data_IF_587947341507
#
_entry.id   IF_587947341507
#
_cell.length_a   1.000
_cell.length_b   1.000
_cell.length_c   1.000
_cell.angle_alpha   90.00
_cell.angle_beta   90.00
_cell.angle_gamma   90.00
#
_symmetry.space_group_name_H-M   'P 1'
#
loop_
_entity.id
_entity.type
_entity.pdbx_description
1 polymer ?
#
# COMPACT_ATOMS: atom_id res chain seq x y z
N UNK A 1 12.38 -6.99 -50.99
CA UNK A 1 11.20 -7.61 -49.91
C UNK A 1 12.45 -8.26 -49.02
N UNK A 2 13.04 -9.68 -48.73
CA UNK A 2 13.45 -10.38 -48.06
C UNK A 2 14.61 -9.53 -47.28
N UNK A 3 15.23 -8.77 -47.86
CA UNK A 3 15.74 -7.76 -46.76
C UNK A 3 15.28 -6.69 -45.47
N UNK A 4 13.79 -6.38 -46.18
CA UNK A 4 13.52 -5.86 -45.38
C UNK A 4 12.39 -6.33 -44.00
N UNK A 5 12.41 -7.72 -44.41
CA UNK A 5 11.77 -8.73 -43.54
C UNK A 5 13.17 -8.98 -42.52
N UNK A 6 14.30 -9.43 -42.93
CA UNK A 6 15.32 -9.56 -42.05
C UNK A 6 15.28 -8.10 -40.98
N UNK A 7 15.27 -6.76 -41.77
CA UNK A 7 15.34 -5.51 -40.58
C UNK A 7 14.34 -5.85 -39.70
N UNK A 8 12.66 -6.20 -40.38
CA UNK A 8 11.88 -6.01 -39.22
C UNK A 8 11.69 -6.82 -38.19
N UNK A 9 12.08 -7.83 -38.67
CA UNK A 9 12.87 -9.60 -37.44
C UNK A 9 13.99 -8.32 -36.39
N UNK A 10 14.81 -8.03 -36.74
CA UNK A 10 15.73 -7.46 -35.39
C UNK A 10 14.91 -6.25 -34.87
N UNK A 11 14.15 -5.40 -35.61
CA UNK A 11 13.67 -4.07 -34.96
C UNK A 11 12.76 -4.69 -33.84
N UNK A 12 13.48 -3.75 -32.44
CA UNK A 12 12.52 -4.10 -30.97
C UNK A 12 11.04 -3.38 -31.18
N UNK A 13 11.59 -1.51 -32.09
CA UNK A 13 10.59 -0.47 -31.40
C UNK A 13 9.47 -1.09 -32.78
N UNK A 14 8.50 -0.64 -32.07
CA UNK A 14 6.59 -0.49 -32.47
C UNK A 14 6.75 0.30 -33.70
N UNK A 15 7.08 1.51 -33.79
CA UNK A 15 7.28 2.68 -34.85
C UNK A 15 8.05 2.24 -35.83
N UNK A 16 9.48 2.12 -35.50
CA UNK A 16 10.11 1.29 -36.66
C UNK A 16 9.41 0.43 -37.36
N UNK A 17 8.87 -0.89 -36.79
CA UNK A 17 8.06 -1.93 -37.44
C UNK A 17 6.97 -0.76 -38.00
N UNK A 18 6.33 -0.34 -37.65
CA UNK A 18 5.28 0.53 -38.67
C UNK A 18 5.58 0.97 -39.63
N UNK A 19 7.02 1.83 -39.54
CA UNK A 19 7.31 2.16 -40.63
C UNK A 19 8.14 1.51 -41.92
N UNK A 20 8.30 0.40 -41.66
CA UNK A 20 8.98 -0.83 -42.36
C UNK A 20 8.04 -0.92 -43.08
N UNK A 21 6.66 -1.22 -42.33
CA UNK A 21 5.57 -1.79 -43.23
C UNK A 21 4.67 -0.44 -44.17
N UNK A 22 5.27 0.82 -44.09
CA UNK A 22 4.99 1.20 -45.25
C UNK A 22 5.38 0.91 -46.72
N UNK A 23 6.87 0.40 -46.91
CA UNK A 23 7.50 0.52 -47.81
C UNK A 23 7.03 -0.92 -48.41
N UNK A 24 6.05 -2.01 -48.33
CA UNK A 24 5.24 -3.03 -48.84
C UNK A 24 4.70 -2.67 -49.94
N UNK A 25 4.59 -3.21 -51.05
CA UNK A 25 4.13 -3.43 -52.19
C UNK A 25 2.71 -2.71 -52.17
N UNK A 26 2.25 -2.38 -53.02
CA UNK A 26 0.58 -1.70 -52.90
C UNK A 26 -0.30 -2.45 -53.68
N UNK A 27 0.50 -3.59 -54.72
CA UNK A 27 -0.31 -5.38 -54.80
C UNK A 27 -0.26 -6.15 -53.77
N UNK A 28 -0.03 -6.08 -52.81
CA UNK A 28 -0.05 -6.71 -51.79
C UNK A 28 -1.16 -6.65 -50.88
N UNK A 29 -2.10 -7.94 -50.78
CA UNK A 29 -3.26 -7.75 -49.57
C UNK A 29 -2.84 -7.64 -48.27
N UNK A 30 -3.22 -7.05 -47.49
CA UNK A 30 -3.79 -7.40 -45.88
C UNK A 30 -2.76 -8.16 -45.87
N UNK A 31 -3.48 -9.02 -45.77
CA UNK A 31 -3.12 -10.89 -45.14
C UNK A 31 -1.96 -11.07 -45.95
N UNK A 32 -1.45 -10.80 -47.30
CA UNK A 32 -0.74 -11.40 -48.13
C UNK A 32 0.32 -10.71 -46.86
N UNK A 33 0.61 -9.38 -46.70
CA UNK A 33 1.29 -8.37 -45.91
C UNK A 33 1.79 -9.32 -44.60
N UNK A 34 0.44 -9.71 -43.70
CA UNK A 34 0.18 -9.75 -42.57
C UNK A 34 1.31 -11.44 -42.23
N UNK A 35 1.05 -12.14 -43.37
CA UNK A 35 1.80 -13.90 -43.49
C UNK A 35 3.69 -13.64 -43.55
N UNK A 36 3.73 -12.82 -44.72
CA UNK A 36 5.22 -12.45 -45.15
C UNK A 36 5.59 -12.34 -43.78
N UNK A 37 5.35 -11.12 -42.88
CA UNK A 37 6.29 -9.98 -41.80
C UNK A 37 5.73 -11.03 -40.26
N UNK A 38 4.77 -11.81 -40.63
CA UNK A 38 4.64 -12.37 -38.83
C UNK A 38 3.82 -11.18 -38.10
N UNK A 39 3.36 -10.09 -38.20
CA UNK A 39 2.82 -9.39 -37.89
C UNK A 39 1.01 -9.28 -37.53
N UNK A 40 0.79 -8.22 -36.78
CA UNK A 40 -0.90 -7.97 -36.54
C UNK A 40 -1.32 -7.43 -37.66
N UNK A 41 -2.47 -7.95 -37.99
CA UNK A 41 -3.32 -6.95 -38.57
C UNK A 41 -3.64 -5.00 -38.72
N UNK A 42 -3.71 -5.01 -37.13
CA UNK A 42 -3.39 -3.54 -37.12
C UNK A 42 -2.48 -3.13 -37.87
N UNK A 43 -1.26 -3.71 -37.21
CA UNK A 43 -0.11 -3.02 -37.94
C UNK A 43 0.13 -2.60 -39.31
N UNK A 44 -0.29 -3.36 -40.04
CA UNK A 44 -0.13 -3.51 -41.29
C UNK A 44 -1.42 -2.65 -41.73
N UNK A 45 -2.70 -2.25 -41.12
CA UNK A 45 -3.47 -1.51 -41.58
C UNK A 45 -3.24 0.48 -41.04
N UNK A 46 -2.70 0.41 -40.12
CA UNK A 46 -1.64 1.63 -39.74
C UNK A 46 -0.76 2.20 -40.83
N UNK A 47 0.54 0.91 -40.94
CA UNK A 47 1.22 1.60 -42.05
C UNK A 47 0.80 2.02 -43.16
N UNK A 48 -0.76 1.06 -43.55
CA UNK A 48 -0.85 1.64 -44.96
C UNK A 48 -1.78 2.96 -44.81
N UNK A 49 -2.37 3.38 -43.92
CA UNK A 49 -2.99 4.39 -43.71
C UNK A 49 -1.79 5.64 -43.39
N UNK A 50 -0.53 5.31 -42.72
CA UNK A 50 0.35 6.39 -42.59
C UNK A 50 0.68 6.37 -43.89
N UNK A 51 1.28 5.45 -45.01
CA UNK A 51 1.71 5.58 -45.85
C UNK A 51 0.65 6.61 -46.86
N UNK A 52 -0.22 6.38 -47.11
CA UNK A 52 -1.48 7.06 -47.63
C UNK A 52 -1.71 8.52 -46.93
N UNK A 53 -1.16 8.66 -45.73
CA UNK A 53 -0.94 10.08 -45.13
C UNK A 53 0.27 11.25 -45.88
N UNK A 54 1.53 10.39 -45.49
CA UNK A 54 2.37 11.13 -45.04
C UNK A 54 3.83 10.49 -45.81
N UNK A 55 3.39 9.56 -46.69
CA UNK A 55 4.13 9.04 -47.67
C UNK A 55 5.10 7.28 -47.18
N UNK A 56 5.94 6.79 -48.36
CA UNK A 56 6.59 5.93 -47.73
C UNK A 56 7.73 6.50 -46.52
N UNK A 57 8.41 5.56 -45.58
CA UNK A 57 9.44 5.53 -44.92
C UNK A 57 9.16 6.64 -43.56
N UNK A 58 7.52 7.07 -43.63
CA UNK A 58 7.03 7.82 -42.68
C UNK A 58 6.79 7.31 -41.18
N UNK A 59 7.63 7.86 -40.17
CA UNK A 59 7.13 7.51 -38.85
C UNK A 59 5.76 8.00 -37.90
N UNK A 60 5.10 6.69 -37.62
CA UNK A 60 4.36 7.17 -36.55
C UNK A 60 4.62 8.32 -35.69
N UNK A 61 3.63 9.28 -35.56
CA UNK A 61 3.56 10.53 -34.71
C UNK A 61 3.61 9.75 -33.48
N UNK A 62 4.74 10.39 -32.21
CA UNK A 62 4.52 9.96 -30.87
C UNK A 62 2.92 10.59 -30.29
N UNK A 63 2.74 9.64 -29.56
CA UNK A 63 1.64 9.85 -28.91
C UNK A 63 1.77 10.82 -27.88
N UNK A 64 2.01 12.39 -27.90
CA UNK A 64 2.20 13.38 -26.96
C UNK A 64 0.68 13.30 -25.74
N UNK A 65 0.97 12.48 -25.07
CA UNK A 65 0.48 13.01 -23.76
C UNK A 65 -0.42 14.12 -23.23
N UNK A 66 -1.48 14.43 -22.91
CA UNK A 66 -2.02 15.97 -22.72
C UNK A 66 -1.13 16.04 -21.48
N UNK A 67 -0.46 17.33 -21.91
CA UNK A 67 0.37 18.07 -20.79
C UNK A 67 -0.30 18.58 -19.84
N UNK A 68 -0.23 18.32 -18.43
CA UNK A 68 -1.12 18.92 -17.43
C UNK A 68 -0.41 20.65 -16.89
N UNK A 69 -1.04 21.69 -16.91
CA UNK A 69 -0.60 22.77 -16.26
C UNK A 69 -0.14 22.78 -15.67
N UNK A 70 0.48 23.83 -15.13
CA UNK A 70 1.97 23.85 -13.42
C UNK A 70 0.93 24.14 -12.70
N UNK A 71 -0.26 24.71 -12.94
CA UNK A 71 -1.28 25.12 -11.67
C UNK A 71 -1.77 23.84 -10.98
N UNK A 72 -2.23 22.68 -12.22
CA UNK A 72 -2.88 21.45 -11.76
C UNK A 72 -2.07 20.34 -10.96
N UNK A 73 -0.73 20.99 -11.60
CA UNK A 73 0.31 19.80 -10.67
C UNK A 73 0.41 20.40 -8.93
N UNK A 74 0.65 21.88 -9.02
CA UNK A 74 0.53 22.50 -7.95
C UNK A 74 -0.61 21.88 -7.40
N UNK A 75 -2.20 22.08 -7.77
CA UNK A 75 -3.42 21.64 -6.51
C UNK A 75 -3.22 20.42 -6.75
N UNK A 76 -2.99 19.31 -7.11
CA UNK A 76 -2.42 17.97 -6.94
C UNK A 76 -1.44 17.82 -5.85
N UNK A 77 -0.46 18.17 -5.34
CA UNK A 77 0.58 18.76 -4.61
C UNK A 77 0.07 18.87 -3.07
N UNK A 78 -0.93 20.36 -3.04
CA UNK A 78 -1.34 20.91 -2.10
C UNK A 78 -2.41 20.05 -1.52
N UNK A 79 -3.18 19.36 -2.38
CA UNK A 79 -4.08 18.38 -1.78
C UNK A 79 -3.59 17.18 -1.25
N UNK A 80 -2.34 16.78 -1.91
CA UNK A 80 -1.51 15.56 -1.22
C UNK A 80 -1.17 16.41 0.69
N UNK A 81 -0.92 17.63 0.50
CA UNK A 81 -0.13 18.57 1.55
C UNK A 81 -1.13 18.66 2.84
N UNK A 82 -2.85 18.48 2.31
CA UNK A 82 -4.00 19.01 3.26
C UNK A 82 -3.80 17.62 4.64
N UNK A 83 -4.30 18.84 5.66
CA UNK A 83 -3.99 18.43 6.87
C UNK A 83 -5.15 17.16 7.37
N UNK A 84 -6.33 17.45 6.40
CA UNK A 84 -7.31 16.14 6.53
C UNK A 84 -7.11 14.77 5.92
N UNK A 85 -6.59 14.44 5.25
CA UNK A 85 -5.65 13.66 5.10
C UNK A 85 -4.30 12.91 4.53
N UNK A 86 -3.96 13.93 5.16
CA UNK A 86 -1.59 13.61 5.92
C UNK A 86 -1.53 14.42 6.76
N UNK A 87 -0.71 13.69 7.46
CA UNK A 87 -0.01 14.19 8.95
C UNK A 87 1.34 14.72 8.69
N UNK A 88 1.98 15.52 9.36
CA UNK A 88 3.41 15.41 9.54
C UNK A 88 3.78 14.65 10.60
N UNK A 89 5.54 13.69 10.03
CA UNK A 89 5.86 12.92 10.95
C UNK A 89 6.32 13.73 12.52
N UNK A 90 6.27 13.47 13.22
CA UNK A 90 7.17 14.39 14.55
C UNK A 90 8.80 14.07 14.52
N UNK A 91 8.88 13.43 14.07
CA UNK A 91 10.35 13.13 14.50
C UNK A 91 11.72 13.64 13.95
N UNK A 92 12.60 14.02 14.47
CA UNK A 92 13.80 14.41 13.69
C UNK A 92 14.30 13.93 12.70
N UNK A 93 14.42 12.95 12.93
CA UNK A 93 14.73 11.74 11.81
C UNK A 93 14.51 11.33 10.67
N UNK A 94 12.97 11.49 10.56
CA UNK A 94 12.20 11.28 9.99
C UNK A 94 11.76 12.27 8.38
N UNK A 95 13.11 12.77 7.61
CA UNK A 95 12.71 13.60 6.47
C UNK A 95 13.11 12.89 5.66
N UNK A 96 13.03 13.16 3.99
CA UNK A 96 12.87 12.86 2.91
C UNK A 96 14.11 14.34 1.69
N UNK A 97 15.76 14.02 1.67
CA UNK A 97 16.17 14.67 1.04
C UNK A 97 16.13 14.88 0.00
N UNK A 98 15.27 16.04 -0.60
CA UNK A 98 14.86 16.26 -2.17
C UNK A 98 15.93 17.35 -2.67
N UNK A 99 15.42 16.94 -4.10
CA UNK A 99 16.73 18.06 -4.81
C UNK A 99 15.77 19.42 -5.44
N UNK A 100 15.98 20.59 -4.51
CA UNK A 100 14.89 21.59 -5.35
C UNK A 100 16.39 22.28 -5.98
N UNK A 101 16.28 23.06 -7.16
CA UNK A 101 17.03 24.10 -7.74
C UNK A 101 18.36 23.65 -7.89
N UNK A 102 18.82 22.56 -7.98
CA UNK A 102 19.63 21.99 -7.63
C UNK A 102 20.44 22.26 -5.97
N UNK A 103 19.81 22.31 -4.98
CA UNK A 103 19.75 22.66 -3.60
C UNK A 103 19.84 21.17 -2.89
N UNK A 104 20.05 20.45 -2.37
CA UNK A 104 19.46 19.44 -1.30
C UNK A 104 18.88 20.36 0.09
N UNK A 105 17.43 19.88 0.16
CA UNK A 105 17.22 20.37 1.13
C UNK A 105 16.28 18.80 1.85
N UNK A 106 16.26 19.46 3.05
CA UNK A 106 15.90 18.19 3.78
C UNK A 106 14.20 19.22 4.54
N UNK A 107 12.90 18.12 3.76
CA UNK A 107 11.99 18.03 3.87
C UNK A 107 11.01 16.65 5.12
N UNK A 108 10.80 17.22 5.60
CA UNK A 108 9.69 16.79 6.80
C UNK A 108 8.98 15.48 6.23
N UNK A 109 8.90 14.43 6.42
CA UNK A 109 7.98 13.11 5.86
C UNK A 109 6.60 13.62 6.38
N UNK A 110 4.96 13.18 5.98
CA UNK A 110 4.36 13.54 5.46
C UNK A 110 3.63 11.79 4.95
N UNK A 111 2.96 11.84 6.45
CA UNK A 111 2.13 10.42 6.39
C UNK A 111 0.77 10.38 6.03
N UNK A 112 0.44 10.12 4.95
CA UNK A 112 -0.87 9.46 4.36
C UNK A 112 -1.88 8.74 5.50
N UNK A 113 -2.84 9.63 5.40
CA UNK A 113 -3.53 8.94 6.60
C UNK A 113 -4.84 7.32 5.90
N UNK A 114 -5.16 7.86 4.37
CA UNK A 114 -5.90 7.17 3.76
C UNK A 114 -5.34 6.64 2.40
N UNK A 115 -6.10 5.37 2.06
CA UNK A 115 -5.42 4.78 0.98
C UNK A 115 -5.48 5.67 -0.52
N UNK A 116 -4.30 5.37 -1.42
CA UNK A 116 -4.37 6.13 -2.27
C UNK A 116 -5.59 6.52 -3.42
N UNK A 117 -6.38 5.03 -3.36
CA UNK A 117 -7.71 4.90 -4.38
C UNK A 117 -8.61 6.16 -3.69
N UNK A 118 -8.70 6.03 -2.28
CA UNK A 118 -9.52 6.95 -1.61
C UNK A 118 -9.45 8.24 -1.36
N UNK A 119 -8.30 8.86 -1.63
CA UNK A 119 -7.77 10.05 -1.74
C UNK A 119 -8.07 10.28 -3.39
N UNK A 120 -7.50 9.67 -4.20
CA UNK A 120 -8.41 10.05 -5.52
C UNK A 120 -9.49 10.15 -5.95
N UNK A 121 -10.40 9.58 -4.93
CA UNK A 121 -11.93 9.94 -4.88
C UNK A 121 -12.11 11.25 -4.16
N UNK A 122 -11.72 11.16 -3.34
CA UNK A 122 -12.11 12.41 -2.53
C UNK A 122 -11.38 13.46 -3.38
N UNK A 123 -10.22 13.93 -4.06
CA UNK A 123 -9.86 14.64 -5.27
C UNK A 123 -10.71 15.33 -6.23
N UNK A 124 -11.25 13.98 -7.14
CA UNK A 124 -12.28 13.88 -7.97
C UNK A 124 -13.22 14.45 -7.43
N UNK A 125 -13.85 14.63 -6.13
CA UNK A 125 -15.21 15.15 -4.89
C UNK A 125 -14.82 16.17 -5.45
N UNK A 126 -13.86 16.98 -4.78
CA UNK A 126 -13.38 18.55 -4.54
C UNK A 126 -13.02 18.88 -5.98
N UNK A 127 -12.34 18.31 -6.67
CA UNK A 127 -11.56 19.14 -7.82
C UNK A 127 -12.27 18.22 -9.37
N UNK A 128 -13.90 18.27 -9.72
CA UNK A 128 -14.32 17.82 -10.35
C UNK A 128 -14.17 18.43 -11.70
N UNK A 129 -13.33 19.82 -11.82
CA UNK A 129 -13.02 19.97 -13.16
C UNK A 129 -11.82 19.35 -13.54
N UNK A 130 -10.79 19.06 -12.67
CA UNK A 130 -10.06 18.55 -13.10
C UNK A 130 -9.95 17.08 -13.39
N UNK A 131 -9.22 16.71 -14.81
CA UNK A 131 -9.57 16.04 -15.38
C UNK A 131 -7.96 15.11 -15.14
N UNK A 132 -7.77 14.85 -14.14
CA UNK A 132 -6.71 13.46 -13.40
C UNK A 132 -6.73 12.11 -13.32
N UNK A 133 -6.40 11.32 -14.16
CA UNK A 133 -6.30 10.27 -14.01
C UNK A 133 -5.46 9.39 -12.53
N UNK A 134 -6.00 8.31 -12.19
CA UNK A 134 -5.51 7.76 -11.35
C UNK A 134 -3.89 7.32 -11.27
N UNK A 135 -3.15 7.44 -12.16
CA UNK A 135 -2.02 6.66 -12.76
C UNK A 135 -1.25 8.02 -12.58
N UNK A 136 -2.22 9.22 -13.22
CA UNK A 136 -0.89 10.33 -13.16
C UNK A 136 -0.98 10.95 -12.09
N UNK A 137 -2.02 10.98 -10.85
CA UNK A 137 -2.12 11.32 -9.78
C UNK A 137 -1.68 10.77 -8.71
N UNK A 138 -1.39 9.66 -9.00
CA UNK A 138 0.01 8.82 -8.14
C UNK A 138 1.27 9.11 -8.80
N UNK A 139 1.58 9.61 -10.16
CA UNK A 139 2.87 9.81 -10.14
C UNK A 139 3.09 11.15 -9.76
N UNK A 140 2.29 12.00 -9.56
CA UNK A 140 2.48 13.72 -8.70
C UNK A 140 2.85 13.48 -7.72
N UNK A 141 2.58 12.41 -6.80
CA UNK A 141 2.93 12.19 -5.54
C UNK A 141 4.39 13.29 -4.95
N UNK A 142 4.31 13.87 -4.30
CA UNK A 142 5.28 14.88 -3.74
C UNK A 142 5.99 13.49 -2.98
N UNK A 143 7.54 13.28 -2.81
CA UNK A 143 8.28 12.17 -2.10
C UNK A 143 7.81 11.96 -0.69
N UNK A 144 8.05 13.60 -0.26
CA UNK A 144 7.79 13.46 1.30
C UNK A 144 6.42 12.58 1.68
N UNK A 145 5.55 12.61 0.40
CA UNK A 145 3.99 12.11 1.37
C UNK A 145 4.14 10.51 1.19
N UNK A 146 4.29 10.02 1.94
CA UNK A 146 4.20 8.36 2.34
C UNK A 146 3.29 7.51 2.82
N UNK A 147 2.84 6.52 2.07
CA UNK A 147 1.34 6.03 1.58
C UNK A 147 1.37 4.86 3.14
N UNK A 148 0.48 4.95 3.42
CA UNK A 148 -0.12 3.77 4.55
C UNK A 148 0.89 2.71 4.74
N UNK A 149 1.62 2.28 5.03
CA UNK A 149 2.24 0.71 5.45
C UNK A 149 3.45 0.87 4.38
N UNK A 150 3.98 2.25 3.31
CA UNK A 150 4.97 2.02 3.16
C UNK A 150 6.67 2.61 4.01
N UNK A 151 6.21 2.64 4.95
CA UNK A 151 7.45 2.83 6.09
C UNK A 151 7.16 2.15 7.20
N UNK A 152 8.05 1.41 7.90
CA UNK A 152 7.61 0.69 9.45
C UNK A 152 8.06 1.43 10.18
N UNK A 153 6.78 1.52 11.13
CA UNK A 153 7.16 2.64 12.70
C UNK A 153 5.95 4.03 12.27
N UNK A 154 5.54 4.23 11.43
CA UNK A 154 4.88 5.31 11.30
C UNK A 154 3.50 5.49 11.72
N UNK A 155 2.76 4.03 12.27
CA UNK A 155 1.51 4.46 12.91
C UNK A 155 1.60 4.49 14.16
N UNK A 156 0.90 5.22 14.60
CA UNK A 156 0.30 5.53 16.37
C UNK A 156 -0.36 4.20 17.00
N UNK A 157 0.09 3.05 16.81
CA UNK A 157 -0.70 1.70 17.14
C UNK A 157 0.23 0.92 16.96
N UNK A 158 0.47 0.01 18.07
CA UNK A 158 1.27 -1.12 17.89
C UNK A 158 0.76 -2.02 17.17
N UNK A 159 1.49 -2.58 15.98
CA UNK A 159 0.75 -3.88 14.81
C UNK A 159 2.12 -5.02 15.16
N UNK A 160 3.22 -4.57 16.79
CA UNK A 160 3.98 -5.72 17.15
C UNK A 160 3.54 -6.89 17.25
N UNK A 161 4.27 -7.80 16.66
CA UNK A 161 3.71 -9.55 17.12
C UNK A 161 2.92 -9.39 18.52
N UNK A 162 4.13 -9.10 19.91
CA UNK A 162 3.65 -9.16 21.05
C UNK A 162 2.32 -8.33 21.51
N UNK A 163 1.82 -6.71 20.73
CA UNK A 163 0.33 -6.73 21.33
C UNK A 163 -0.75 -7.39 20.68
N UNK A 164 0.13 -7.73 19.65
CA UNK A 164 -1.34 -8.42 18.62
C UNK A 164 -1.68 -9.94 19.31
N UNK A 165 -0.62 -10.51 19.84
CA UNK A 165 -0.76 -11.69 20.46
C UNK A 165 -1.64 -12.16 21.22
N UNK A 166 -1.44 -10.90 22.51
CA UNK A 166 -2.51 -10.52 23.73
C UNK A 166 -3.65 -10.18 23.22
N UNK A 167 -3.84 -9.25 22.33
CA UNK A 167 -5.14 -8.77 21.64
C UNK A 167 -6.12 -10.17 21.38
N UNK A 168 -5.65 -11.35 20.41
CA UNK A 168 -5.81 -12.67 20.09
C UNK A 168 -6.37 -13.31 21.33
N UNK A 169 -5.62 -13.40 22.01
CA UNK A 169 -5.69 -14.06 23.80
C UNK A 169 -6.85 -13.60 24.38
N UNK A 170 -7.16 -12.10 24.39
CA UNK A 170 -7.97 -11.26 24.95
C UNK A 170 -9.65 -11.74 24.47
N UNK A 171 -9.58 -12.11 23.07
CA UNK A 171 -10.48 -12.15 22.19
C UNK A 171 -11.24 -13.72 22.85
N UNK A 172 -10.56 -14.80 23.24
CA UNK A 172 -11.17 -15.82 24.02
C UNK A 172 -11.58 -15.58 25.27
N UNK A 173 -11.32 -14.97 26.26
CA UNK A 173 -12.10 -14.93 27.35
C UNK A 173 -13.26 -14.79 27.29
N UNK A 174 -14.14 -15.47 27.63
CA UNK A 174 -15.82 -15.60 27.75
C UNK A 174 -16.26 -14.41 28.06
N UNK A 175 -17.36 -13.92 27.90
CA UNK A 175 -17.45 -12.41 28.46
C UNK A 175 -17.02 -10.91 28.06
N UNK A 176 -16.24 -11.08 27.46
CA UNK A 176 -15.01 -9.99 27.59
C UNK A 176 -14.70 -9.16 25.82
N UNK A 177 -15.35 -8.27 25.46
CA UNK A 177 -15.66 -7.49 24.90
C UNK A 177 -14.64 -6.19 24.87
N UNK A 178 -14.30 -6.16 25.61
CA UNK A 178 -12.72 -4.75 25.69
C UNK A 178 -11.67 -5.20 26.65
N UNK A 179 -10.89 -5.29 26.13
CA UNK A 179 -9.45 -5.69 26.97
C UNK A 179 -9.27 -4.41 28.19
N UNK A 180 -9.91 -3.30 27.82
CA UNK A 180 -9.78 -2.17 28.97
C UNK A 180 -10.46 -3.03 30.15
N UNK A 181 -11.60 -3.54 30.21
CA UNK A 181 -12.01 -4.29 31.25
C UNK A 181 -11.15 -5.44 32.54
N UNK A 182 -9.75 -5.83 31.97
CA UNK A 182 -9.17 -6.69 32.34
C UNK A 182 -8.29 -5.81 32.59
N UNK A 183 -7.47 -4.35 32.37
CA UNK A 183 -6.68 -3.48 32.81
C UNK A 183 -7.35 -2.66 33.78
N UNK A 184 -8.31 -2.38 34.17
CA UNK A 184 -9.73 -2.08 35.58
C UNK A 184 -9.24 -2.69 36.68
N UNK A 185 -9.41 -3.75 36.18
CA UNK A 185 -8.88 -5.06 37.52
C UNK A 185 -7.51 -5.32 37.94
N UNK A 186 -6.86 -4.73 37.11
CA UNK A 186 -5.37 -4.91 37.36
C UNK A 186 -4.77 -3.43 38.02
N UNK A 187 -5.50 -2.51 38.03
CA UNK A 187 -5.00 -0.93 38.13
C UNK A 187 -5.84 0.10 39.12
N UNK A 188 -5.76 0.68 39.84
CA UNK A 188 -6.82 1.92 40.72
C UNK A 188 -7.47 2.42 39.22
N UNK A 189 -6.52 2.67 39.11
CA UNK A 189 -7.06 4.19 37.43
C UNK A 189 -6.12 3.63 36.36
N UNK A 190 -7.09 3.65 34.68
CA UNK A 190 -6.09 3.31 33.59
C UNK A 190 -5.52 5.01 33.20
N UNK A 191 -6.41 5.76 33.88
CA UNK A 191 -6.10 7.25 33.31
C UNK A 191 -4.30 8.01 34.04
N UNK A 192 -4.33 7.28 35.43
CA UNK A 192 -2.53 7.59 35.96
C UNK A 192 -1.79 6.83 35.98
N UNK A 193 -0.76 7.43 35.35
CA UNK A 193 0.56 7.00 34.38
C UNK A 193 1.49 5.52 35.27
N UNK A 194 1.58 6.59 36.90
CA UNK A 194 1.99 5.12 37.73
C UNK A 194 0.98 4.10 37.95
N UNK A 195 -0.13 4.11 37.96
CA UNK A 195 -0.83 2.76 37.68
C UNK A 195 -0.07 1.73 36.52
N UNK A 196 -0.61 2.35 35.59
CA UNK A 196 0.02 2.01 34.12
C UNK A 196 1.10 1.72 34.38
N UNK A 197 1.76 1.57 35.02
CA UNK A 197 3.47 1.77 35.04
C UNK A 197 3.86 0.62 36.03
N UNK A 198 3.26 0.11 36.52
CA UNK A 198 2.97 -0.38 37.84
C UNK A 198 4.22 -0.31 38.59
N UNK A 199 3.98 1.23 38.76
CA UNK A 199 4.98 1.93 40.26
C UNK A 199 3.75 2.48 41.37
N UNK A 200 2.86 2.05 41.42
CA UNK A 200 1.87 1.96 42.30
C UNK A 200 1.56 1.08 43.12
N UNK A 201 1.47 1.66 44.37
CA UNK A 201 1.21 0.06 45.09
C UNK A 201 -0.03 0.01 45.89
N UNK A 202 -1.20 0.49 45.67
CA UNK A 202 -2.13 0.76 46.14
C UNK A 202 -2.73 -0.25 44.58
N UNK A 203 -2.50 -0.49 43.93
CA UNK A 203 -3.06 -1.37 42.68
C UNK A 203 -3.38 -2.55 43.09
N UNK A 204 -4.52 -3.50 42.69
CA UNK A 204 -5.02 -4.50 42.91
C UNK A 204 -3.90 -5.33 42.08
N UNK A 205 -3.60 -6.83 43.02
CA UNK A 205 -2.41 -7.69 43.11
C UNK A 205 -2.74 -8.65 41.57
N UNK A 206 -1.94 -9.08 41.00
CA UNK A 206 -1.81 -9.56 39.58
C UNK A 206 -2.74 -10.69 39.78
N UNK A 207 -3.39 -11.42 41.17
CA UNK A 207 -3.74 -12.35 41.53
C UNK A 207 -5.55 -11.91 41.01
N UNK A 208 -5.70 -10.77 41.28
CA UNK A 208 -7.31 -10.66 41.26
C UNK A 208 -7.90 -10.75 39.96
N UNK A 209 -6.65 -10.30 38.95
CA UNK A 209 -6.93 -10.57 37.57
C UNK A 209 -7.56 -12.72 37.21
N UNK A 210 -6.79 -13.13 37.41
CA UNK A 210 -6.47 -14.65 37.43
C UNK A 210 -7.78 -15.25 37.71
N UNK A 211 -7.78 -14.98 39.38
CA UNK A 211 -9.12 -15.61 39.96
C UNK A 211 -10.13 -15.19 39.05
N UNK A 212 -10.67 -14.10 38.46
CA UNK A 212 -11.22 -13.55 37.92
C UNK A 212 -11.50 -14.19 36.37
N UNK A 213 -10.44 -14.67 35.77
CA UNK A 213 -10.36 -14.93 34.67
C UNK A 213 -10.84 -16.49 34.45
N UNK A 214 -10.18 -17.34 35.63
CA UNK A 214 -10.21 -18.45 36.15
C UNK A 214 -11.84 -18.77 36.42
N UNK A 215 -12.55 -17.93 36.97
CA UNK A 215 -14.06 -18.01 37.19
C UNK A 215 -14.40 -17.88 35.71
N UNK A 216 -14.26 -17.07 34.58
CA UNK A 216 -15.30 -17.10 33.71
C UNK A 216 -14.78 -18.69 33.13
N UNK A 217 -13.72 -19.11 32.74
CA UNK A 217 -13.09 -20.09 31.94
C UNK A 217 -13.99 -21.45 33.11
N UNK A 218 -13.98 -21.26 34.44
CA UNK A 218 -14.99 -22.38 34.74
C UNK A 218 -16.54 -22.46 35.08
N UNK A 219 -16.92 -21.02 35.05
CA UNK A 219 -18.31 -21.09 34.54
C UNK A 219 -18.91 -21.63 33.18
N UNK A 220 -18.27 -21.13 31.91
CA UNK A 220 -18.08 -22.44 30.72
C UNK A 220 -17.90 -23.15 30.26
N UNK A 221 -17.35 -24.15 31.60
CA UNK A 221 -17.02 -25.16 31.07
C UNK A 221 -16.26 -25.19 30.28
N UNK A 222 -14.90 -24.73 29.76
CA UNK A 222 -14.27 -24.62 29.15
C UNK A 222 -12.36 -25.16 29.31
N UNK A 223 -12.08 -26.25 29.09
CA UNK A 223 -10.95 -27.50 29.34
C UNK A 223 -10.11 -26.89 28.55
N UNK A 224 -10.01 -26.55 26.88
CA UNK A 224 -9.08 -25.87 26.19
C UNK A 224 -9.58 -24.59 25.22
N UNK A 225 -8.79 -24.49 24.84
CA UNK A 225 -9.06 -22.97 24.45
C UNK A 225 -8.05 -23.07 22.94
N UNK A 226 -8.84 -22.80 21.92
CA UNK A 226 -8.56 -22.59 20.13
C UNK A 226 -8.32 -21.28 19.91
N UNK A 227 -7.14 -20.84 19.37
CA UNK A 227 -6.94 -19.00 19.28
C UNK A 227 -5.71 -19.39 18.03
N UNK A 228 -5.49 -17.89 17.40
CA UNK A 228 -4.42 -17.84 16.73
C UNK A 228 -3.37 -17.22 17.34
N UNK A 229 -2.74 -17.15 16.49
CA UNK A 229 -0.85 -16.62 17.25
C UNK A 229 -0.13 -16.25 15.98
N UNK A 230 0.29 -15.16 16.27
CA UNK A 230 1.74 -14.55 15.24
C UNK A 230 2.67 -14.68 15.48
N UNK A 231 3.15 -15.91 14.72
CA UNK A 231 4.53 -16.38 15.07
C UNK A 231 5.98 -16.17 13.67
N UNK A 232 7.06 -15.62 14.23
CA UNK A 232 8.34 -15.28 13.05
C UNK A 232 8.75 -15.46 12.75
N UNK A 233 8.95 -16.37 11.55
CA UNK A 233 9.98 -17.40 11.17
C UNK A 233 10.57 -16.62 9.52
N UNK A 234 12.00 -16.56 10.10
CA UNK A 234 12.77 -16.08 8.63
C UNK A 234 12.56 -14.68 8.31
N UNK A 235 11.85 -14.00 8.38
CA UNK A 235 12.02 -12.50 8.11
C UNK A 235 9.84 -12.51 7.64
N UNK A 236 9.01 -13.53 7.90
CA UNK A 236 8.25 -13.67 7.66
C UNK A 236 7.38 -13.77 8.66
N UNK A 237 6.17 -12.74 9.34
CA UNK A 237 5.13 -12.91 10.33
C UNK A 237 3.90 -13.67 9.85
N UNK A 238 3.33 -14.79 10.16
CA UNK A 238 2.46 -15.51 9.59
C UNK A 238 0.95 -15.86 10.94
N UNK A 239 0.14 -15.97 10.79
CA UNK A 239 -0.97 -16.14 12.11
C UNK A 239 -1.24 -17.74 11.36
N UNK A 240 -0.73 -18.56 12.91
CA UNK A 240 -1.09 -19.85 12.88
C UNK A 240 -2.24 -19.95 13.67
N UNK A 241 -3.20 -20.94 13.51
CA UNK A 241 -3.86 -21.74 14.79
C UNK A 241 -3.01 -22.60 15.66
N UNK A 242 -3.63 -22.22 17.03
CA UNK A 242 -2.93 -22.99 18.38
C UNK A 242 -3.92 -23.47 19.15
N UNK A 243 -4.22 -24.38 19.89
CA UNK A 243 -4.75 -25.31 20.72
C UNK A 243 -3.77 -25.58 22.05
N UNK A 244 -4.61 -24.85 23.36
CA UNK A 244 -3.60 -24.97 24.39
C UNK A 244 -4.62 -25.36 25.60
N UNK A 245 -4.53 -26.27 26.35
CA UNK A 245 -5.11 -26.81 28.00
C UNK A 245 -5.64 -25.09 28.40
N UNK A 246 -6.56 -25.09 29.24
CA UNK A 246 -6.97 -23.97 30.04
C UNK A 246 -5.65 -23.52 30.79
N UNK A 247 -4.76 -23.99 31.53
CA UNK A 247 -3.73 -23.76 32.77
C UNK A 247 -2.56 -23.19 31.73
N UNK A 248 -2.05 -23.77 30.70
CA UNK A 248 -1.09 -22.98 29.67
C UNK A 248 -1.74 -21.44 29.01
N UNK A 249 -2.85 -21.40 28.92
CA UNK A 249 -3.09 -20.56 28.02
C UNK A 249 -3.42 -19.40 28.80
N UNK A 250 -3.65 -19.65 30.38
CA UNK A 250 -3.44 -18.50 31.40
C UNK A 250 -2.26 -18.36 31.46
N UNK A 251 -1.19 -19.10 31.52
CA UNK A 251 0.25 -18.75 31.59
C UNK A 251 0.24 -18.02 30.47
N UNK A 252 0.30 -18.12 29.66
CA UNK A 252 0.68 -17.12 27.94
C UNK A 252 0.01 -15.98 28.73
N UNK A 253 -1.37 -15.53 29.05
CA UNK A 253 -1.64 -14.05 29.21
C UNK A 253 -0.53 -13.65 30.41
N UNK A 254 -0.34 -14.49 31.23
CA UNK A 254 0.82 -13.76 32.47
C UNK A 254 2.37 -13.49 31.71
N UNK A 255 2.75 -14.21 31.20
CA UNK A 255 4.02 -14.03 30.53
C UNK A 255 4.47 -12.90 29.38
N UNK A 256 3.45 -12.61 29.29
CA UNK A 256 3.70 -11.59 28.11
C UNK A 256 4.55 -9.98 28.73
N UNK A 257 5.71 -10.28 29.23
CA UNK A 257 6.30 -9.22 29.34
C UNK A 257 7.66 -8.83 28.48
#
# INVERSE_FOLDING_TARGET
>A
MTQIKSKFEKTLSNSEKITLLTLTPDSWSIEKTQKFFLTSKRSVVQARKLRKKSGILSKPSPKLGRKLSEDVIKEVVHFYECDEYSRVCPGKKEFVSVKVDSIKQHIQKRLLLVNMKELHIEFKKKYNYLKVGFSKFCELRPKWCIPVGGASGLHAVCVCQYHQNVKLLVQKIPGIADYKILLKLMVCSIENRDCMLHSCNKCPAKKVLLDYIDTLFTENEISEVNFYQWQKSNYQCTLVPATLPLDEFIEMIYVCE
#
